data_IF_384879744367
#
_entry.id   IF_384879744367
#
_cell.length_a   1.000
_cell.length_b   1.000
_cell.length_c   1.000
_cell.angle_alpha   90.00
_cell.angle_beta   90.00
_cell.angle_gamma   90.00
#
_symmetry.space_group_name_H-M   'P 1'
#
loop_
_entity.id
_entity.type
_entity.pdbx_description
1 polymer ?
#
# COMPACT_ATOMS: atom_id res chain seq x y z
N UNK A 1 -22.86 -6.22 14.83
CA UNK A 1 -21.82 -5.92 13.94
C UNK A 1 -21.25 -6.53 13.02
N UNK A 2 -21.11 -7.16 12.36
CA UNK A 2 -20.11 -8.13 11.49
C UNK A 2 -18.62 -7.66 11.47
N UNK A 3 -17.90 -7.62 12.39
CA UNK A 3 -16.47 -7.13 11.97
C UNK A 3 -16.04 -7.54 10.35
N UNK A 4 -15.85 -6.46 9.44
CA UNK A 4 -14.91 -7.37 8.71
C UNK A 4 -13.59 -7.16 8.92
N UNK A 5 -12.80 -8.54 8.42
CA UNK A 5 -11.48 -8.65 8.88
C UNK A 5 -10.79 -7.53 8.30
N UNK A 6 -9.79 -7.12 8.71
CA UNK A 6 -9.55 -5.76 8.76
C UNK A 6 -7.94 -5.77 9.45
N UNK A 7 -6.67 -4.98 7.82
CA UNK A 7 -5.68 -4.84 8.43
C UNK A 7 -5.39 -3.32 8.18
N UNK A 8 -4.67 -2.66 9.50
CA UNK A 8 -4.66 -1.62 9.69
C UNK A 8 -6.01 -0.52 9.41
N UNK A 9 -6.78 -1.06 9.67
CA UNK A 9 -8.02 -0.46 9.40
C UNK A 9 -8.90 -0.22 7.96
N UNK A 10 -8.35 -1.10 7.25
CA UNK A 10 -8.62 -1.31 5.78
C UNK A 10 -9.03 -2.90 5.52
N UNK A 11 -10.58 -2.88 4.90
CA UNK A 11 -11.20 -3.99 4.97
C UNK A 11 -10.09 -4.89 3.65
N UNK A 12 -10.00 -6.36 4.12
CA UNK A 12 -9.55 -7.36 3.38
C UNK A 12 -9.87 -7.15 1.79
N UNK A 13 -11.69 -7.23 1.52
CA UNK A 13 -12.16 -7.11 0.30
C UNK A 13 -12.00 -5.65 -0.30
N UNK A 14 -11.34 -4.57 0.10
CA UNK A 14 -10.44 -3.57 -0.19
C UNK A 14 -9.27 -3.80 -0.26
N UNK A 15 -8.29 -4.42 0.15
CA UNK A 15 -6.49 -4.82 -0.57
C UNK A 15 -7.12 -5.47 -1.44
N UNK A 16 -7.79 -6.90 -1.31
CA UNK A 16 -8.31 -8.17 -2.77
C UNK A 16 -8.62 -7.48 -4.06
N UNK A 17 -9.74 -6.46 -3.98
CA UNK A 17 -10.34 -5.69 -5.24
C UNK A 17 -9.05 -4.61 -5.92
N UNK A 18 -8.44 -4.32 -4.54
CA UNK A 18 -7.04 -3.41 -5.82
C UNK A 18 -6.01 -4.23 -5.69
N UNK A 19 -5.79 -5.56 -5.49
CA UNK A 19 -4.76 -6.19 -6.01
C UNK A 19 -4.97 -6.85 -7.12
N UNK A 20 -6.28 -7.17 -7.72
CA UNK A 20 -6.55 -7.81 -8.68
C UNK A 20 -6.63 -6.76 -10.22
N UNK A 21 -7.40 -5.38 -9.26
CA UNK A 21 -7.35 -4.48 -10.07
C UNK A 21 -6.19 -4.21 -11.24
N UNK A 22 -5.20 -3.60 -10.18
CA UNK A 22 -3.99 -3.23 -10.61
C UNK A 22 -3.03 -4.28 -10.84
N UNK A 23 -3.26 -5.17 -10.62
CA UNK A 23 -1.75 -6.36 -10.36
C UNK A 23 -0.76 -6.28 -9.73
N UNK A 24 -1.08 -6.10 -8.20
CA UNK A 24 -0.30 -5.99 -7.31
C UNK A 24 -0.15 -7.23 -6.43
N UNK A 25 0.53 -7.77 -6.34
CA UNK A 25 0.34 -8.70 -5.14
C UNK A 25 -0.07 -8.45 -3.83
N UNK A 26 -1.56 -9.14 -3.39
CA UNK A 26 -2.01 -8.63 -1.77
C UNK A 26 -1.04 -8.64 -0.72
N UNK A 27 -0.14 -9.11 -1.02
CA UNK A 27 1.31 -9.21 -0.16
C UNK A 27 2.22 -8.47 0.38
N UNK A 28 2.43 -7.50 -1.35
CA UNK A 28 3.01 -6.50 -1.49
C UNK A 28 2.12 -5.02 -0.72
N UNK A 29 0.85 -5.24 -1.18
CA UNK A 29 -0.22 -4.06 -0.75
C UNK A 29 -0.10 -3.69 1.13
N UNK A 30 -0.25 -5.37 1.49
CA UNK A 30 -0.06 -5.43 3.12
C UNK A 30 1.45 -4.69 3.49
N UNK A 31 2.19 -5.12 3.00
CA UNK A 31 3.89 -4.68 3.29
C UNK A 31 3.98 -3.63 3.39
N UNK A 32 3.22 -2.46 2.22
CA UNK A 32 2.98 -1.24 2.37
C UNK A 32 2.63 -0.85 3.34
N UNK A 33 1.57 -1.48 3.68
CA UNK A 33 0.55 -0.97 4.98
C UNK A 33 0.69 -1.40 5.94
N UNK A 34 1.49 -1.85 6.61
CA UNK A 34 2.95 -2.24 7.42
C UNK A 34 3.75 -1.49 7.83
N UNK A 35 4.49 -0.74 6.48
CA UNK A 35 5.70 0.04 6.65
C UNK A 35 4.88 1.16 6.74
N UNK A 36 4.02 2.19 6.21
CA UNK A 36 3.33 2.85 6.01
C UNK A 36 2.93 3.61 7.64
N UNK A 37 2.26 2.50 7.95
CA UNK A 37 1.76 2.90 9.50
C UNK A 37 0.59 3.93 9.53
N UNK A 38 -0.25 4.05 8.89
CA UNK A 38 -1.08 5.27 8.38
C UNK A 38 -2.71 4.43 8.75
N UNK A 39 -3.01 5.56 8.74
CA UNK A 39 -4.27 4.92 9.64
C UNK A 39 -5.86 6.08 8.92
N UNK A 40 -7.30 5.74 9.19
CA UNK A 40 -7.94 6.26 8.84
C UNK A 40 -8.00 7.15 9.31
N UNK A 41 -8.22 8.75 9.01
CA UNK A 41 -8.36 10.24 9.12
C UNK A 41 -6.64 10.89 9.48
N UNK A 42 -5.69 9.95 9.17
CA UNK A 42 -4.17 10.47 9.02
C UNK A 42 -3.79 11.77 8.08
N UNK A 43 -3.44 13.15 8.76
CA UNK A 43 -2.66 13.62 7.48
C UNK A 43 -1.44 14.03 7.92
N UNK A 44 -0.70 13.29 7.46
CA UNK A 44 0.92 13.43 8.38
C UNK A 44 1.37 14.73 7.37
N UNK A 45 2.01 15.70 8.06
CA UNK A 45 2.35 16.55 7.55
C UNK A 45 3.95 16.78 7.27
N UNK A 46 4.56 17.09 6.00
CA UNK A 46 6.16 16.91 5.31
C UNK A 46 6.63 18.43 5.78
N UNK A 47 7.71 18.21 5.70
CA UNK A 47 8.45 19.67 5.81
C UNK A 47 8.36 20.68 4.61
N UNK A 48 7.91 20.22 3.53
CA UNK A 48 7.79 20.69 1.96
C UNK A 48 6.11 20.98 2.03
N UNK A 49 5.56 21.04 3.00
CA UNK A 49 4.37 21.79 3.24
C UNK A 49 3.29 20.52 2.52
N UNK A 50 3.78 19.23 1.75
CA UNK A 50 2.74 18.57 1.48
C UNK A 50 2.32 17.55 2.82
N UNK A 51 0.97 16.95 2.40
CA UNK A 51 0.61 15.79 3.86
C UNK A 51 0.45 14.51 3.24
N UNK A 52 0.67 13.57 3.98
CA UNK A 52 0.48 12.04 3.25
C UNK A 52 -0.82 11.91 4.19
N UNK A 53 -1.58 11.11 3.58
CA UNK A 53 -3.35 10.75 4.03
C UNK A 53 -3.56 9.44 3.78
N UNK A 54 -4.23 9.22 5.22
CA UNK A 54 -4.79 7.72 5.29
C UNK A 54 -3.73 6.91 5.55
N UNK A 55 -4.52 5.29 5.53
CA UNK A 55 -3.77 4.36 5.31
C UNK A 55 -2.48 3.98 4.67
N UNK A 56 -1.84 3.91 3.26
CA UNK A 56 -1.13 3.90 2.38
C UNK A 56 -0.26 5.21 2.56
N UNK A 57 -0.91 6.31 3.35
CA UNK A 57 0.02 7.58 3.38
C UNK A 57 -0.16 7.95 2.02
N UNK A 58 -0.92 8.56 1.26
CA UNK A 58 -0.83 8.77 -0.13
C UNK A 58 -0.55 10.73 0.02
N UNK A 59 0.64 10.75 -0.62
CA UNK A 59 1.02 12.43 -0.58
C UNK A 59 -0.20 13.24 -1.49
N UNK A 60 -0.20 14.69 -0.87
CA UNK A 60 -0.90 15.28 -1.61
C UNK A 60 -0.61 16.08 -2.96
N UNK A 61 1.17 15.65 -3.20
CA UNK A 61 1.44 15.90 -5.05
C UNK A 61 0.04 15.16 -6.03
N UNK A 62 -0.39 13.81 -5.61
CA UNK A 62 -1.34 13.21 -5.80
C UNK A 62 -2.96 13.62 -6.58
N UNK A 63 -2.90 14.70 -5.64
CA UNK A 63 -4.58 14.90 -5.41
C UNK A 63 -5.04 15.89 -6.57
N UNK A 64 -4.05 16.60 -7.58
CA UNK A 64 -4.39 17.30 -9.06
C UNK A 64 -4.86 16.33 -9.75
N UNK A 65 -3.87 14.67 -9.80
CA UNK A 65 -4.05 13.83 -10.68
C UNK A 65 -5.46 12.87 -10.32
N UNK A 66 -5.70 12.82 -9.35
CA UNK A 66 -6.45 11.43 -8.79
C UNK A 66 -8.39 12.26 -8.96
N UNK A 67 -7.98 13.66 -9.14
CA UNK A 67 -9.49 14.53 -8.94
C UNK A 67 -9.78 14.03 -10.30
N UNK A 68 -8.74 13.73 -11.19
CA UNK A 68 -9.75 13.82 -12.80
C UNK A 68 -10.50 12.17 -12.86
N UNK A 69 -10.51 11.55 -11.68
CA UNK A 69 -10.91 10.30 -11.33
C UNK A 69 -11.86 10.25 -10.32
N UNK A 70 -12.38 11.24 -10.14
CA UNK A 70 -13.44 11.55 -9.01
C UNK A 70 -12.82 11.29 -7.96
N UNK A 71 -11.49 11.25 -7.38
CA UNK A 71 -11.41 10.95 -6.14
C UNK A 71 -11.18 12.31 -5.36
N UNK A 72 -10.91 12.65 -3.95
CA UNK A 72 -11.27 13.75 -3.46
C UNK A 72 -10.10 13.52 -2.30
N UNK A 73 -9.66 14.69 -1.77
CA UNK A 73 -8.45 14.09 -0.30
C UNK A 73 -9.34 14.06 0.46
N UNK A 74 -10.45 14.34 0.83
CA UNK A 74 -11.39 13.84 2.52
C UNK A 74 -11.40 12.17 2.06
N UNK A 75 -11.75 11.58 0.73
CA UNK A 75 -12.12 10.25 0.69
C UNK A 75 -10.88 9.53 0.90
N UNK A 76 -9.49 10.14 0.26
CA UNK A 76 -8.59 9.59 0.70
C UNK A 76 -7.63 9.67 1.72
N UNK A 77 -8.50 10.68 3.17
CA UNK A 77 -7.89 10.79 4.69
C UNK A 77 -8.86 9.48 4.89
N UNK A 78 -10.43 9.56 5.02
CA UNK A 78 -11.22 8.83 5.47
C UNK A 78 -11.89 7.64 5.23
N UNK A 79 -11.88 7.06 3.98
CA UNK A 79 -12.27 6.03 3.27
C UNK A 79 -11.38 4.55 2.93
N UNK A 80 -10.56 4.18 3.48
CA UNK A 80 -9.86 3.33 3.77
C UNK A 80 -9.89 2.80 2.40
N UNK A 81 -10.91 2.28 1.53
CA UNK A 81 -11.51 1.23 0.12
C UNK A 81 -10.61 2.44 -0.70
N UNK A 82 -11.16 3.74 -0.47
CA UNK A 82 -10.79 4.45 -1.58
C UNK A 82 -9.11 4.66 -1.75
N UNK A 83 -8.39 4.48 -0.49
CA UNK A 83 -6.84 4.61 0.00
C UNK A 83 -6.63 4.16 -0.24
N UNK A 84 -6.85 2.45 -0.01
CA UNK A 84 -5.93 1.37 -0.87
C UNK A 84 -5.93 0.98 -2.40
N UNK A 85 -7.18 1.53 -2.97
CA UNK A 85 -7.73 1.67 -4.44
C UNK A 85 -6.63 2.56 -5.24
N UNK A 86 -6.51 3.74 -4.72
CA UNK A 86 -5.45 4.80 -4.97
C UNK A 86 -4.22 4.76 -4.46
N UNK A 87 -3.94 3.85 -3.63
CA UNK A 87 -2.62 3.45 -3.30
C UNK A 87 -1.91 2.35 -4.02
N UNK A 88 -2.90 1.74 -4.42
CA UNK A 88 -2.08 0.40 -5.19
C UNK A 88 -1.88 0.95 -6.68
N UNK A 89 -2.68 2.17 -6.96
CA UNK A 89 -2.63 2.34 -8.75
C UNK A 89 -1.33 2.94 -8.60
N UNK A 90 -0.95 4.08 -7.40
CA UNK A 90 0.28 4.62 -7.65
C UNK A 90 1.01 3.38 -7.68
N UNK A 91 1.31 2.57 -6.91
CA UNK A 91 2.21 1.68 -6.67
C UNK A 91 2.54 0.82 -7.77
N UNK A 92 1.36 0.57 -8.47
CA UNK A 92 1.38 -0.73 -9.64
C UNK A 92 2.02 0.54 -11.24
N UNK A 93 1.70 1.43 -10.81
CA UNK A 93 2.54 2.48 -11.70
C UNK A 93 3.84 2.64 -11.77
N UNK A 94 4.19 2.63 -10.60
CA UNK A 94 5.65 2.98 -9.77
C UNK A 94 6.52 1.46 -10.82
N UNK A 95 5.85 0.22 -9.74
CA UNK A 95 6.51 -1.63 -10.54
C UNK A 95 6.86 -0.81 -11.77
N UNK A 96 5.67 -1.07 -12.59
CA UNK A 96 5.44 -1.11 -14.16
C UNK A 96 6.45 -0.47 -14.55
N UNK A 97 7.21 0.66 -14.26
CA UNK A 97 8.00 1.92 -14.86
C UNK A 97 9.43 0.84 -14.98
N UNK A 98 9.83 -0.57 -13.83
CA UNK A 98 11.05 -0.70 -13.46
C UNK A 98 11.08 -2.22 -13.56
N UNK A 99 10.31 -2.66 -14.79
CA UNK A 99 9.88 -4.10 -14.91
C UNK A 99 11.33 -5.58 -14.83
N UNK A 100 12.15 -5.01 -14.97
CA UNK A 100 13.70 -5.66 -14.66
C UNK A 100 14.10 -5.68 -12.89
N UNK A 101 13.48 -4.60 -12.48
CA UNK A 101 13.55 -4.62 -11.15
C UNK A 101 12.34 -4.24 -10.01
N UNK A 102 11.37 -4.87 -9.81
CA UNK A 102 10.03 -4.47 -8.90
C UNK A 102 10.43 -4.05 -7.59
N UNK A 103 11.37 -4.25 -7.23
CA UNK A 103 11.29 -3.60 -6.00
C UNK A 103 11.70 -2.26 -5.73
N UNK A 104 12.97 -1.76 -7.08
CA UNK A 104 13.43 0.12 -7.17
C UNK A 104 11.41 0.47 -7.30
N UNK A 105 10.71 -0.23 -8.05
CA UNK A 105 9.95 0.18 -8.40
C UNK A 105 9.06 0.82 -7.46
N UNK A 106 8.94 -0.39 -5.85
CA UNK A 106 8.44 -0.18 -4.97
C UNK A 106 9.05 0.58 -3.75
N UNK A 107 10.48 0.74 -4.26
CA UNK A 107 10.96 1.93 -3.63
C UNK A 107 10.54 3.30 -3.79
N UNK A 108 10.14 3.82 -5.53
CA UNK A 108 9.65 4.54 -5.85
C UNK A 108 8.28 5.30 -5.82
N UNK A 109 7.47 4.07 -5.09
CA UNK A 109 6.12 4.39 -4.79
C UNK A 109 6.71 5.72 -3.08
N UNK A 110 7.31 5.62 -2.43
CA UNK A 110 8.19 6.37 -1.38
C UNK A 110 8.59 7.48 -1.66
N UNK A 111 9.44 7.00 -2.76
CA UNK A 111 11.21 8.29 -3.47
C UNK A 111 12.08 7.90 -4.26
N UNK A 112 12.13 8.99 -5.01
CA UNK A 112 13.33 8.80 -6.01
C UNK A 112 14.56 8.43 -5.87
N UNK A 113 14.63 9.72 -4.56
CA UNK A 113 16.18 9.46 -4.02
C UNK A 113 16.79 8.62 -3.98
N UNK A 114 17.96 7.82 -4.51
CA UNK A 114 18.18 6.61 -4.28
C UNK A 114 18.43 6.01 -3.66
N UNK A 115 18.94 6.88 -1.87
CA UNK A 115 19.26 6.04 -0.79
C UNK A 115 17.93 6.15 0.03
N UNK A 116 17.10 7.06 -0.10
CA UNK A 116 15.37 6.81 0.82
C UNK A 116 15.03 5.94 0.20
N UNK A 117 14.50 5.31 -1.03
CA UNK A 117 14.37 4.40 -2.04
C UNK A 117 14.73 3.14 -1.82
N UNK A 118 16.00 2.86 -1.44
CA UNK A 118 17.24 1.45 -0.77
C UNK A 118 16.19 0.94 0.38
N UNK A 119 16.77 2.24 1.42
CA UNK A 119 15.81 2.30 3.01
C UNK A 119 14.19 1.61 2.57
N UNK A 120 13.35 2.46 2.02
CA UNK A 120 12.06 1.89 2.17
C UNK A 120 11.89 0.52 1.41
N UNK A 121 13.15 0.31 0.60
CA UNK A 121 12.61 -1.15 -0.14
C UNK A 121 13.13 -2.70 0.86
N UNK A 122 14.04 -1.98 1.88
CA UNK A 122 14.54 -3.17 2.41
C UNK A 122 13.38 -3.60 3.61
N UNK A 123 12.91 -1.92 4.24
CA UNK A 123 11.64 -2.12 4.74
C UNK A 123 10.42 -2.98 4.34
N UNK A 124 10.02 -2.59 3.75
CA UNK A 124 8.37 -3.61 2.99
C UNK A 124 9.17 -4.47 2.06
N UNK A 125 10.29 -5.37 1.84
CA UNK A 125 11.21 -6.59 1.91
C UNK A 125 11.10 -7.19 2.59
N UNK A 126 11.72 -6.49 3.95
CA UNK A 126 11.70 -7.50 5.02
C UNK A 126 9.62 -7.67 5.44
N UNK A 127 8.82 -7.08 5.17
CA UNK A 127 7.84 -7.40 6.32
C UNK A 127 7.29 -8.27 4.88
N UNK A 128 7.28 -7.66 3.45
CA UNK A 128 6.94 -8.86 2.52
C UNK A 128 7.32 -10.48 2.97
N UNK A 129 9.03 -10.60 3.13
CA UNK A 129 9.41 -11.96 3.67
C UNK A 129 8.84 -12.82 4.75
N UNK A 130 8.43 -11.82 5.48
CA UNK A 130 7.80 -12.70 6.96
C UNK A 130 6.04 -13.03 6.64
N UNK A 131 5.57 -12.26 5.71
CA UNK A 131 4.44 -12.50 5.30
C UNK A 131 4.66 -13.73 4.30
N UNK A 132 4.87 -14.26 3.10
CA UNK A 132 5.25 -14.98 2.48
C UNK A 132 5.82 -16.44 2.74
N UNK A 133 6.48 -15.95 3.86
CA UNK A 133 6.93 -17.77 5.10
C UNK A 133 5.77 -17.84 5.59
N UNK A 134 5.16 -17.02 6.32
CA UNK A 134 3.86 -17.66 7.57
C UNK A 134 2.87 -18.36 6.33
N UNK A 135 2.74 -17.40 5.10
CA UNK A 135 1.65 -18.00 4.01
C UNK A 135 1.60 -19.12 3.19
N UNK A 136 3.59 -19.61 3.19
CA UNK A 136 3.91 -20.60 2.82
C UNK A 136 2.86 -22.12 2.83
N UNK A 137 2.75 -23.11 2.02
CA UNK A 137 1.88 -24.13 2.56
C UNK A 137 2.99 -25.28 3.47
N UNK A 138 4.37 -24.27 3.71
CA UNK A 138 5.21 -25.32 4.64
C UNK A 138 4.32 -25.68 6.15
N UNK A 139 3.65 -24.73 6.46
CA UNK A 139 3.28 -23.83 7.73
C UNK A 139 1.44 -24.61 8.17
N UNK A 140 1.01 -25.17 6.43
CA UNK A 140 -0.38 -25.46 6.98
C UNK A 140 -0.36 -26.91 7.82
N UNK A 141 -1.46 -26.93 8.83
CA UNK A 141 -1.15 -28.12 9.51
C UNK A 141 -2.05 -28.86 8.62
N UNK A 142 -1.52 -30.19 8.26
CA UNK A 142 -2.04 -31.07 7.66
C UNK A 142 -2.89 -31.41 8.21
N UNK A 143 -4.18 -31.62 7.23
CA UNK A 143 -5.34 -32.35 7.75
C UNK A 143 -5.48 -33.23 8.30
N UNK A 144 -6.45 -32.52 9.64
CA UNK A 144 -7.12 -33.34 10.62
C UNK A 144 -8.05 -34.29 9.92
N UNK A 145 -7.69 -35.40 9.60
CA UNK A 145 -8.51 -36.29 9.11
C UNK A 145 -9.60 -36.96 10.87
#
# INVERSE_FOLDING_TARGET
MISALEIQGVPIECINQAAVRYHVPATIILSVLIVEKGKKGTASPNQNGTFDYGPMQINSIWLPKIRLYGYTRRQLQYDPCVNVNVGTWILGHAMARYPSNLWEGVGHYHSSTPQLNQIYQLKVFKVYHLLVNYLSPIHSPSSVT
#
